data_IF_133217111482
#
_entry.id   IF_133217111482
#
_cell.length_a   1.000
_cell.length_b   1.000
_cell.length_c   1.000
_cell.angle_alpha   90.00
_cell.angle_beta   90.00
_cell.angle_gamma   90.00
#
_symmetry.space_group_name_H-M   'P 1'
#
loop_
_entity.id
_entity.type
_entity.pdbx_description
1 polymer ?
#
# COMPACT_ATOMS: atom_id res chain seq x y z
N UNK A 1 11.24 6.68 22.32
CA UNK A 1 10.03 8.13 21.97
C UNK A 1 9.22 6.78 21.05
N UNK A 2 8.08 6.63 21.31
CA UNK A 2 6.95 5.98 20.14
C UNK A 2 6.29 7.45 19.92
N UNK A 3 6.51 8.03 18.64
CA UNK A 3 5.20 8.85 18.35
C UNK A 3 4.48 8.12 17.57
N UNK A 4 2.72 8.69 18.54
CA UNK A 4 1.94 7.67 18.11
C UNK A 4 1.26 9.18 16.96
N UNK A 5 0.75 8.79 16.26
CA UNK A 5 0.32 10.09 14.78
C UNK A 5 -1.02 10.00 15.40
N UNK A 6 -1.65 10.89 16.04
CA UNK A 6 -3.33 11.12 16.37
C UNK A 6 -3.78 11.52 14.69
N UNK A 7 -4.07 10.42 14.02
CA UNK A 7 -5.15 11.16 13.12
C UNK A 7 -6.44 12.01 13.23
N UNK A 8 -6.31 13.25 13.17
CA UNK A 8 -7.55 14.05 13.36
C UNK A 8 -8.44 13.76 11.77
N UNK A 9 -9.43 13.67 11.76
CA UNK A 9 -10.38 13.17 10.36
C UNK A 9 -10.36 14.75 9.86
N UNK A 10 -9.96 14.81 8.85
CA UNK A 10 -10.53 16.17 8.07
C UNK A 10 -10.34 15.23 6.95
N UNK A 11 -11.44 15.31 6.87
CA UNK A 11 -12.65 14.40 5.30
C UNK A 11 -12.02 15.21 3.78
N UNK A 12 -11.46 14.60 3.32
CA UNK A 12 -11.12 14.82 1.80
C UNK A 12 -9.94 14.85 1.36
N UNK A 13 -8.75 15.44 2.06
CA UNK A 13 -7.27 15.14 1.89
C UNK A 13 -6.70 14.16 2.26
N UNK A 14 -6.65 13.29 3.58
CA UNK A 14 -6.39 12.34 4.25
C UNK A 14 -6.37 11.37 3.30
N UNK A 15 -7.48 10.63 2.58
CA UNK A 15 -7.50 9.51 2.51
C UNK A 15 -6.91 8.98 0.72
N UNK A 16 -6.30 9.95 0.04
CA UNK A 16 -5.77 9.79 -1.57
C UNK A 16 -3.74 9.58 -0.31
N UNK A 17 -3.51 10.37 0.74
CA UNK A 17 -2.73 10.40 1.30
C UNK A 17 -1.97 8.67 2.25
N UNK A 18 -3.33 8.65 2.54
CA UNK A 18 -2.79 6.67 3.25
C UNK A 18 -2.49 5.95 1.67
N UNK A 19 -3.42 6.01 0.83
CA UNK A 19 -3.23 5.09 0.24
C UNK A 19 -1.58 5.17 -0.99
N UNK A 20 -1.85 6.41 -0.85
CA UNK A 20 0.16 6.64 -1.71
C UNK A 20 0.96 6.40 -0.43
N UNK A 21 0.90 6.38 0.61
CA UNK A 21 1.97 6.31 1.68
C UNK A 21 2.16 5.11 1.58
N UNK A 22 0.72 4.47 1.69
CA UNK A 22 1.04 2.55 1.74
C UNK A 22 1.34 1.86 0.37
N UNK A 23 1.13 2.41 -0.58
CA UNK A 23 1.27 1.99 -2.12
C UNK A 23 3.19 1.95 -1.74
N UNK A 24 3.58 3.19 -1.26
CA UNK A 24 5.04 3.66 -0.83
C UNK A 24 6.21 2.19 -0.20
N UNK A 25 5.30 2.43 0.77
CA UNK A 25 5.85 1.21 2.05
C UNK A 25 6.06 -0.23 1.00
N UNK A 26 5.33 -0.62 0.35
CA UNK A 26 5.61 -2.01 -0.55
C UNK A 26 6.23 -1.80 -2.00
N UNK A 27 6.14 -0.45 -2.16
CA UNK A 27 6.86 -0.31 -3.96
C UNK A 27 5.66 -0.93 -4.57
N UNK A 28 4.59 -0.35 -4.80
CA UNK A 28 3.40 -0.59 -5.54
C UNK A 28 2.74 0.76 -6.21
N UNK A 29 2.28 0.65 -7.26
CA UNK A 29 1.39 1.43 -8.38
C UNK A 29 -0.14 0.97 -7.96
N UNK A 30 -0.91 2.34 -7.48
CA UNK A 30 -2.09 2.45 -7.61
C UNK A 30 -2.59 2.51 -9.19
N UNK A 31 -3.21 1.08 -9.44
CA UNK A 31 -3.77 1.25 -10.71
C UNK A 31 -5.16 1.41 -10.58
N UNK A 32 -6.24 1.90 -11.19
CA UNK A 32 -7.18 2.41 -11.10
C UNK A 32 -7.90 2.05 -12.14
N UNK A 33 -9.53 1.37 -12.20
CA UNK A 33 -9.96 0.91 -13.14
C UNK A 33 -10.82 1.96 -13.48
N UNK A 34 -12.05 1.45 -14.54
CA UNK A 34 -12.65 2.40 -15.66
C UNK A 34 -14.09 2.80 -14.51
N UNK A 35 -13.93 1.68 -13.39
CA UNK A 35 -14.94 1.47 -12.95
C UNK A 35 -15.24 2.67 -11.55
N UNK A 36 -14.13 3.07 -11.48
CA UNK A 36 -13.97 3.83 -10.02
C UNK A 36 -13.17 2.91 -8.73
N UNK A 37 -13.13 2.00 -9.33
CA UNK A 37 -12.27 1.40 -8.50
C UNK A 37 -10.82 1.05 -8.24
N UNK A 38 -9.69 1.18 -7.57
CA UNK A 38 -8.34 1.06 -7.06
C UNK A 38 -7.59 -0.37 -6.90
N UNK A 39 -6.65 -0.89 -7.05
CA UNK A 39 -6.03 -1.76 -6.49
C UNK A 39 -4.47 -1.52 -6.26
N UNK A 40 -3.62 -2.38 -5.55
CA UNK A 40 -2.16 -1.98 -5.41
C UNK A 40 -1.81 -3.03 -6.69
N UNK A 41 -0.69 -2.70 -7.46
CA UNK A 41 -0.34 -3.77 -8.31
C UNK A 41 1.37 -3.48 -8.24
N UNK A 42 2.16 -4.86 -8.63
CA UNK A 42 3.75 -4.48 -8.56
C UNK A 42 3.55 -5.00 -9.97
N UNK A 43 4.95 -4.85 -10.53
CA UNK A 43 5.51 -5.71 -12.21
C UNK A 43 6.42 -6.35 -11.02
N UNK A 44 6.40 -7.62 -10.98
CA UNK A 44 7.45 -8.48 -10.90
C UNK A 44 7.36 -9.57 -11.91
N UNK A 45 8.97 -9.43 -12.64
CA UNK A 45 9.48 -10.53 -13.46
C UNK A 45 8.61 -10.36 -14.79
N UNK A 46 8.35 -8.66 -15.40
CA UNK A 46 7.50 -8.33 -16.30
C UNK A 46 5.91 -8.82 -16.24
N UNK A 47 5.71 -9.60 -15.24
CA UNK A 47 3.98 -9.65 -14.54
C UNK A 47 3.32 -8.56 -14.06
N UNK A 48 2.14 -8.04 -13.49
CA UNK A 48 1.32 -6.85 -12.74
C UNK A 48 0.69 -7.69 -12.27
N UNK A 49 1.49 -8.18 -10.82
CA UNK A 49 0.98 -8.94 -9.50
C UNK A 49 0.15 -7.70 -8.22
N UNK A 50 -1.42 -8.09 -8.18
CA UNK A 50 -1.90 -7.61 -7.16
C UNK A 50 -1.23 -7.43 -5.84
N UNK A 51 -1.36 -6.72 -5.27
CA UNK A 51 -0.61 -6.46 -3.79
C UNK A 51 -1.51 -5.98 -3.08
N UNK A 52 -3.16 -5.67 -3.48
CA UNK A 52 -4.12 -5.45 -2.50
C UNK A 52 -5.12 -5.61 -3.13
N UNK A 53 -6.76 -5.79 -2.21
CA UNK A 53 -7.89 -6.18 -2.64
C UNK A 53 -8.22 -5.11 -3.81
N UNK A 54 -9.51 -5.36 -5.06
CA UNK A 54 -10.09 -4.49 -5.62
C UNK A 54 -10.93 -4.22 -4.95
N UNK A 55 -11.03 -2.68 -4.27
CA UNK A 55 -12.12 -1.85 -3.50
C UNK A 55 -12.41 -0.63 -4.32
N UNK A 56 -13.56 0.31 -3.70
CA UNK A 56 -13.39 1.72 -3.90
C UNK A 56 -12.05 2.47 -2.96
N UNK A 57 -12.26 3.82 -3.83
CA UNK A 57 -11.15 3.93 -2.45
C UNK A 57 -11.51 4.52 -1.55
N UNK A 58 -12.80 4.69 -0.52
CA UNK A 58 -12.48 4.64 0.60
C UNK A 58 -12.62 3.24 1.35
N UNK A 59 -13.34 2.16 0.76
CA UNK A 59 -12.73 0.93 1.03
C UNK A 59 -11.58 0.47 1.17
N UNK A 60 -10.78 0.92 -0.23
CA UNK A 60 -9.33 1.03 0.01
C UNK A 60 -8.47 1.66 1.33
N UNK A 61 -8.71 2.59 1.64
CA UNK A 61 -8.51 3.79 2.48
C UNK A 61 -8.60 2.88 3.96
N UNK A 62 -9.74 2.32 4.38
CA UNK A 62 -10.05 1.67 5.29
C UNK A 62 -9.48 0.36 5.35
N UNK A 63 -9.11 -0.39 4.18
CA UNK A 63 -8.14 -1.57 4.31
C UNK A 63 -6.89 -0.99 4.61
N UNK A 64 -6.02 0.13 4.06
CA UNK A 64 -4.82 0.21 4.44
C UNK A 64 -4.83 0.45 6.04
N UNK A 65 -5.82 1.29 6.43
CA UNK A 65 -5.64 1.94 7.91
C UNK A 65 -5.87 0.50 8.95
N UNK A 66 -6.66 -0.83 8.45
CA UNK A 66 -6.81 -1.89 9.05
C UNK A 66 -5.21 -2.59 9.10
N UNK A 67 -4.52 -2.39 8.07
CA UNK A 67 -3.60 -3.09 7.46
C UNK A 67 -2.29 -2.69 7.86
N UNK A 68 -2.22 -1.13 8.55
CA UNK A 68 -1.18 -0.38 8.34
C UNK A 68 -0.01 -0.78 9.35
N UNK A 69 0.04 -1.32 10.36
CA UNK A 69 1.11 -2.07 10.96
C UNK A 69 2.10 -3.06 10.58
N UNK A 70 1.22 -4.17 9.03
CA UNK A 70 1.56 -5.00 8.64
C UNK A 70 2.39 -4.24 7.30
N UNK A 71 1.84 -3.37 6.84
CA UNK A 71 2.54 -2.59 5.93
C UNK A 71 3.60 -2.14 6.75
N UNK A 72 4.12 -1.09 7.51
CA UNK A 72 5.32 -0.98 7.97
C UNK A 72 5.86 -2.03 8.52
N UNK A 73 5.88 -3.49 9.01
CA UNK A 73 6.27 -4.43 9.27
C UNK A 73 6.98 -5.22 7.84
N UNK A 74 6.69 -5.25 6.79
CA UNK A 74 7.00 -5.64 5.57
C UNK A 74 8.18 -4.35 5.22
N UNK A 75 7.94 -3.17 4.96
CA UNK A 75 8.70 -2.22 4.89
C UNK A 75 9.90 -2.16 5.94
N UNK A 76 9.98 -2.09 7.15
CA UNK A 76 11.18 -2.42 8.09
C UNK A 76 12.11 -3.56 7.52
N UNK A 77 11.29 -4.24 7.27
CA UNK A 77 12.24 -5.79 6.70
C UNK A 77 12.73 -5.60 5.29
N UNK A 78 12.36 -4.55 4.36
CA UNK A 78 12.84 -4.68 2.77
C UNK A 78 12.56 -3.51 2.33
N UNK A 79 13.34 -2.45 3.16
CA UNK A 79 13.10 -1.40 3.02
C UNK A 79 14.85 -0.84 1.96
N UNK A 80 15.45 -1.59 2.19
CA UNK A 80 16.87 -1.31 1.44
C UNK A 80 16.67 -1.71 -0.13
N UNK A 81 15.88 -2.72 0.18
CA UNK A 81 15.42 -3.10 -2.03
C UNK A 81 14.59 -1.89 -2.10
N UNK A 82 14.24 -1.01 -1.18
CA UNK A 82 13.16 0.12 -2.09
C UNK A 82 14.36 1.14 -2.35
N UNK A 83 15.12 1.48 -1.59
CA UNK A 83 16.10 2.42 -1.51
C UNK A 83 17.51 1.82 -2.74
N UNK A 84 17.22 0.91 -2.56
CA UNK A 84 18.50 0.15 -4.25
C UNK A 84 18.01 0.62 -5.47
N UNK A 85 16.62 0.91 -5.25
CA UNK A 85 15.61 0.79 -6.66
C UNK A 85 15.23 -0.91 -6.96
N UNK A 86 15.48 -1.61 -5.72
CA UNK A 86 15.20 -3.42 -6.30
C UNK A 86 13.87 -3.94 -5.89
N UNK A 87 12.85 -2.90 -6.09
CA UNK A 87 11.38 -3.10 -5.73
C UNK A 87 11.10 -4.43 -5.80
N UNK A 88 11.11 -5.31 -7.35
CA UNK A 88 10.88 -6.66 -7.92
C UNK A 88 11.69 -7.86 -7.01
N UNK A 89 12.64 -7.43 -6.11
CA UNK A 89 13.03 -8.35 -5.59
C UNK A 89 12.24 -8.40 -3.91
N UNK A 90 11.62 -7.46 -3.39
CA UNK A 90 10.94 -7.89 -2.86
C UNK A 90 9.48 -8.93 -2.63
N UNK A 91 9.26 -9.57 -1.52
CA UNK A 91 8.07 -10.98 -1.66
C UNK A 91 6.90 -9.84 -1.71
N UNK A 92 5.90 -10.64 -2.51
CA UNK A 92 4.86 -10.21 -2.97
C UNK A 92 3.67 -10.19 -1.45
N UNK A 93 2.83 -9.66 -0.97
CA UNK A 93 2.23 -9.31 0.28
C UNK A 93 1.40 -10.63 -0.08
N UNK A 94 1.51 -11.40 1.24
CA UNK A 94 0.64 -12.49 1.24
C UNK A 94 -1.18 -12.41 0.75
N UNK A 95 -1.01 -12.65 0.10
CA UNK A 95 -2.38 -13.03 -0.78
C UNK A 95 -4.31 -11.85 -0.04
N UNK A 96 -3.24 -10.38 0.66
CA UNK A 96 -4.14 -9.62 1.66
C UNK A 96 -4.74 -9.86 2.99
N UNK A 97 -3.79 -10.54 3.54
CA UNK A 97 -3.53 -10.52 5.35
C UNK A 97 -5.20 -10.50 5.81
N UNK A 98 -5.46 -11.48 6.30
CA UNK A 98 -6.73 -12.03 6.98
C UNK A 98 -6.54 -10.84 8.04
#
# INVERSE_FOLDING_TARGET
MATVYKLERSIGYVDNEIIEMTADLVGCEVFNYSDGSKQFTRVVLGKRIAQSPRLSEDELTIFCVAHFDKYQIHYDKYCDFLIEGESEAMPVLPKFWH
#
